data_IF_933938848733
#
_entry.id   IF_933938848733
#
_cell.length_a   1.000
_cell.length_b   1.000
_cell.length_c   1.000
_cell.angle_alpha   90.00
_cell.angle_beta   90.00
_cell.angle_gamma   90.00
#
_symmetry.space_group_name_H-M   'P 1'
#
loop_
_entity.id
_entity.type
_entity.pdbx_description
1 polymer ?
#
# COMPACT_ATOMS: atom_id res chain seq x y z
N UNK A 1 20.07 4.00 -0.92
CA UNK A 1 18.78 4.22 0.76
C UNK A 1 18.77 5.20 0.68
N UNK A 2 18.13 6.30 0.58
CA UNK A 2 17.57 7.70 0.79
C UNK A 2 17.04 7.69 1.96
N UNK A 3 17.03 8.12 3.12
CA UNK A 3 17.17 8.56 4.69
C UNK A 3 15.67 9.00 4.26
N UNK A 4 14.59 8.76 5.22
CA UNK A 4 13.05 8.76 4.81
C UNK A 4 12.58 10.06 6.40
N UNK A 5 12.05 11.18 5.76
CA UNK A 5 11.12 11.95 6.62
C UNK A 5 10.54 11.43 7.51
N UNK A 6 10.42 10.52 8.19
CA UNK A 6 9.53 9.98 8.90
C UNK A 6 10.26 9.10 9.57
N UNK A 7 10.39 9.39 11.24
CA UNK A 7 11.01 9.03 12.45
C UNK A 7 10.29 7.33 12.65
N UNK A 8 11.83 6.32 12.70
CA UNK A 8 11.38 5.12 13.40
C UNK A 8 10.19 4.16 12.92
N UNK A 9 10.66 3.45 11.76
CA UNK A 9 9.76 2.61 11.27
C UNK A 9 9.49 0.90 11.94
N UNK A 10 9.29 0.89 13.22
CA UNK A 10 8.92 -0.61 13.94
C UNK A 10 7.95 -1.36 12.96
N UNK A 11 7.03 -1.25 12.34
CA UNK A 11 6.68 -1.42 11.49
C UNK A 11 7.25 -2.43 10.00
N UNK A 12 8.21 -1.63 9.53
CA UNK A 12 8.67 -2.07 8.51
C UNK A 12 9.76 -3.39 8.87
N UNK A 13 10.67 -2.76 9.96
CA UNK A 13 11.29 -4.03 10.71
C UNK A 13 11.02 -4.88 11.46
N UNK A 14 10.14 -5.04 11.55
CA UNK A 14 8.77 -6.16 12.57
C UNK A 14 8.54 -7.25 11.14
N UNK A 15 8.06 -6.57 10.05
CA UNK A 15 7.78 -6.81 8.84
C UNK A 15 9.04 -7.70 8.15
N UNK A 16 9.69 -7.64 8.22
CA UNK A 16 10.83 -8.19 7.72
C UNK A 16 12.26 -9.48 8.12
N UNK A 17 11.47 -9.54 9.62
CA UNK A 17 12.09 -10.43 10.37
C UNK A 17 11.99 -11.83 9.46
N UNK A 18 13.24 -12.46 9.44
CA UNK A 18 12.89 -13.75 8.55
C UNK A 18 12.16 -14.57 9.55
N UNK A 19 11.46 -15.59 8.88
CA UNK A 19 10.84 -16.65 8.97
C UNK A 19 11.28 -17.76 8.34
N UNK A 20 11.92 -18.24 9.06
CA UNK A 20 12.49 -19.91 7.98
C UNK A 20 11.19 -20.58 7.91
N UNK A 21 11.10 -21.47 6.66
CA UNK A 21 10.25 -22.96 6.81
C UNK A 21 8.79 -22.42 6.41
N UNK A 22 8.29 -20.90 5.75
CA UNK A 22 6.86 -21.27 5.72
C UNK A 22 6.92 -20.63 4.11
N UNK A 23 5.61 -21.31 3.29
CA UNK A 23 5.57 -20.86 1.98
C UNK A 23 4.90 -19.21 2.29
N UNK A 24 3.77 -18.81 2.84
CA UNK A 24 3.69 -17.54 3.13
C UNK A 24 4.00 -17.38 4.49
N UNK A 25 4.63 -16.02 4.69
CA UNK A 25 4.84 -15.21 6.35
C UNK A 25 3.34 -14.61 6.43
N UNK A 26 2.72 -13.64 5.57
CA UNK A 26 1.94 -13.37 5.77
C UNK A 26 1.16 -13.00 4.42
N UNK A 27 -0.29 -12.47 4.64
CA UNK A 27 -1.08 -12.26 3.74
C UNK A 27 -1.33 -10.30 3.91
N UNK A 28 -0.93 -10.09 2.35
CA UNK A 28 -1.79 -8.45 2.38
C UNK A 28 -3.30 -8.66 1.49
N UNK A 29 -3.83 -7.71 1.61
CA UNK A 29 -4.80 -6.85 0.45
C UNK A 29 -5.49 -5.75 0.68
N UNK A 30 -6.75 -5.54 -0.17
CA UNK A 30 -7.31 -4.36 0.35
C UNK A 30 -8.89 -4.75 0.54
N UNK A 31 -9.05 -4.14 1.59
CA UNK A 31 -10.54 -3.72 1.98
C UNK A 31 -11.26 -2.42 1.85
N UNK A 32 -12.81 -2.77 1.22
CA UNK A 32 -13.22 -1.23 1.41
C UNK A 32 -13.65 -0.55 2.86
N UNK A 33 -13.26 0.36 3.28
CA UNK A 33 -13.80 1.22 4.52
C UNK A 33 -15.30 1.01 4.89
N UNK A 34 -16.05 1.47 3.64
CA UNK A 34 -17.18 1.68 3.54
C UNK A 34 -18.04 0.19 3.93
N UNK A 35 -17.99 -0.65 2.85
CA UNK A 35 -18.59 -1.69 3.28
C UNK A 35 -17.81 -2.94 3.84
N UNK A 36 -16.57 -2.84 4.44
CA UNK A 36 -15.91 -3.82 5.17
C UNK A 36 -16.08 -5.20 4.54
N UNK A 37 -15.79 -4.90 3.52
CA UNK A 37 -15.61 -6.46 2.27
C UNK A 37 -14.11 -6.31 1.70
N UNK A 38 -13.66 -7.26 1.76
CA UNK A 38 -12.01 -7.59 0.87
C UNK A 38 -12.54 -7.88 -0.58
N UNK A 39 -11.92 -6.51 -1.13
CA UNK A 39 -11.85 -6.36 -3.08
C UNK A 39 -11.54 -7.58 -3.39
N UNK A 40 -12.50 -8.07 -4.46
CA UNK A 40 -11.72 -9.00 -5.50
C UNK A 40 -10.79 -8.80 -5.91
N UNK A 41 -9.86 -9.80 -6.25
CA UNK A 41 -8.77 -10.23 -6.29
C UNK A 41 -6.99 -9.30 -5.89
N UNK A 42 -7.55 -8.64 -5.21
CA UNK A 42 -7.14 -7.71 -4.62
C UNK A 42 -6.45 -8.35 -3.17
N UNK A 43 -5.91 -9.75 -3.30
CA UNK A 43 -5.15 -10.46 -2.10
C UNK A 43 -4.05 -10.89 -2.53
N UNK A 44 -2.73 -10.95 -1.42
CA UNK A 44 -1.78 -11.63 -1.79
C UNK A 44 -1.09 -12.50 -0.90
N UNK A 45 -0.80 -13.51 -1.07
CA UNK A 45 0.31 -13.97 0.06
C UNK A 45 1.89 -13.83 -0.07
N UNK A 46 2.24 -12.96 1.13
CA UNK A 46 3.77 -12.52 0.88
C UNK A 46 5.16 -13.67 1.56
N UNK A 47 5.92 -13.84 0.58
CA UNK A 47 6.96 -14.86 0.78
C UNK A 47 7.99 -14.61 1.97
N UNK A 48 8.27 -13.14 1.83
CA UNK A 48 9.79 -13.13 3.26
C UNK A 48 9.05 -11.04 2.83
N UNK A 49 8.34 -11.06 4.23
CA UNK A 49 8.20 -9.80 4.72
C UNK A 49 7.32 -8.89 3.87
N UNK A 50 6.87 -8.02 4.29
CA UNK A 50 5.90 -6.53 2.95
C UNK A 50 6.61 -6.46 1.85
N UNK A 51 6.26 -6.78 0.39
CA UNK A 51 6.98 -6.76 -0.72
C UNK A 51 6.12 -5.03 -1.81
N UNK A 52 6.88 -4.43 -1.96
CA UNK A 52 5.87 -2.90 -2.33
C UNK A 52 5.39 -3.34 -3.53
N UNK A 53 5.83 -4.70 -4.41
CA UNK A 53 5.25 -4.68 -5.27
C UNK A 53 4.21 -5.57 -5.34
N UNK A 54 4.01 -6.75 -4.45
CA UNK A 54 2.83 -7.00 -3.96
C UNK A 54 1.96 -6.23 -3.32
N UNK A 55 1.73 -5.19 -3.00
CA UNK A 55 1.03 -3.87 -2.83
C UNK A 55 0.51 -3.33 -3.67
N UNK A 56 1.03 -3.14 -5.20
CA UNK A 56 0.84 -2.10 -5.94
C UNK A 56 0.26 -3.21 -6.80
N UNK A 57 0.30 -4.51 -7.26
CA UNK A 57 -0.72 -5.19 -7.11
C UNK A 57 -1.91 -5.13 -6.86
N UNK A 58 -1.84 -5.55 -4.81
CA UNK A 58 -3.23 -5.52 -4.50
C UNK A 58 -4.02 -4.21 -4.93
N UNK A 59 -2.99 -3.01 -5.29
CA UNK A 59 -4.06 -1.61 -4.55
C UNK A 59 -4.53 -1.41 -6.33
N UNK A 60 -3.82 -1.54 -7.27
CA UNK A 60 -3.85 -1.79 -9.07
C UNK A 60 -5.35 -2.39 -8.67
N UNK A 61 -5.35 -3.71 -9.07
CA UNK A 61 -6.60 -4.89 -8.67
C UNK A 61 -7.44 -4.26 -8.07
N UNK A 62 -7.47 -3.51 -6.95
CA UNK A 62 -8.91 -3.21 -6.06
C UNK A 62 -9.31 -1.63 -6.61
N UNK A 63 -8.42 -0.92 -7.55
CA UNK A 63 -8.73 0.81 -7.95
C UNK A 63 -9.12 -0.16 -9.62
N UNK A 64 -9.45 -1.18 -9.94
CA UNK A 64 -9.54 -1.45 -11.12
C UNK A 64 -11.01 -2.41 -11.05
N UNK A 65 -11.47 -2.29 -10.01
CA UNK A 65 -12.83 -3.46 -9.38
C UNK A 65 -13.42 -2.61 -9.03
N UNK A 66 -14.79 -2.56 -10.14
CA UNK A 66 -15.87 -1.68 -10.02
C UNK A 66 -15.93 -0.09 -9.53
N UNK A 67 -15.03 0.74 -10.12
CA UNK A 67 -14.78 1.85 -9.55
C UNK A 67 -15.41 2.58 -10.92
N UNK A 68 -15.79 2.04 -12.27
CA UNK A 68 -16.47 3.27 -13.20
C UNK A 68 -17.22 4.16 -12.72
N UNK A 69 -16.56 5.62 -12.75
CA UNK A 69 -17.31 6.91 -12.51
C UNK A 69 -16.87 6.99 -11.15
N UNK A 70 -15.57 6.76 -10.37
CA UNK A 70 -15.31 6.98 -9.44
C UNK A 70 -14.11 8.21 -9.68
N UNK A 71 -13.23 9.27 -9.33
CA UNK A 71 -12.65 9.85 -9.57
C UNK A 71 -11.40 10.38 -8.76
N UNK A 72 -11.45 9.65 -7.39
CA UNK A 72 -10.87 9.67 -5.90
C UNK A 72 -11.04 8.18 -5.50
N UNK A 73 -9.55 8.02 -5.13
CA UNK A 73 -9.74 6.42 -4.11
C UNK A 73 -8.81 7.35 -3.22
N UNK A 74 -9.30 7.35 -1.78
CA UNK A 74 -8.63 7.58 -0.52
C UNK A 74 -8.18 6.09 0.24
N UNK A 75 -7.04 5.77 0.25
CA UNK A 75 -6.04 5.05 0.42
C UNK A 75 -5.41 5.21 2.17
N UNK A 76 -6.06 3.83 2.70
CA UNK A 76 -5.13 3.54 4.23
C UNK A 76 -4.31 2.54 4.29
N UNK A 77 -2.85 3.39 4.79
CA UNK A 77 -2.03 2.15 4.65
C UNK A 77 -0.63 2.58 5.91
N UNK A 78 -0.27 1.31 6.70
CA UNK A 78 0.35 2.18 7.50
C UNK A 78 1.70 2.22 7.34
N UNK A 79 2.35 2.72 6.17
CA UNK A 79 3.41 2.97 5.92
C UNK A 79 3.22 4.20 4.72
N UNK A 80 1.61 4.63 4.38
CA UNK A 80 1.02 4.98 3.33
C UNK A 80 2.18 6.15 3.01
N UNK A 81 2.97 7.15 3.70
CA UNK A 81 3.51 7.87 3.65
C UNK A 81 5.40 7.98 2.76
N UNK A 82 5.54 6.81 2.66
CA UNK A 82 6.64 6.17 2.06
C UNK A 82 6.14 5.01 0.98
N UNK A 83 5.32 4.48 0.83
CA UNK A 83 4.83 3.77 -0.10
C UNK A 83 4.00 4.86 -1.44
N UNK A 84 3.40 5.44 -1.21
CA UNK A 84 2.71 6.85 -2.20
C UNK A 84 3.76 7.61 -2.83
N UNK A 85 5.32 7.75 -2.18
CA UNK A 85 6.10 8.35 -2.80
C UNK A 85 6.73 7.94 -4.27
N UNK A 86 6.78 6.14 -4.18
CA UNK A 86 7.28 5.69 -5.22
C UNK A 86 6.15 4.49 -6.14
N UNK A 87 4.89 4.63 -4.97
CA UNK A 87 3.98 4.11 -5.93
C UNK A 87 3.74 4.38 -7.50
N UNK A 88 3.48 5.26 -7.97
CA UNK A 88 3.03 5.76 -9.38
C UNK A 88 4.85 5.59 -10.30
N UNK A 89 6.06 5.32 -9.55
CA UNK A 89 7.24 5.15 -10.15
C UNK A 89 7.06 3.32 -10.69
N UNK A 90 6.87 2.15 -9.63
CA UNK A 90 6.61 1.30 -9.16
C UNK A 90 5.64 0.95 -10.34
N UNK A 91 4.32 1.15 -10.20
CA UNK A 91 3.20 0.89 -11.52
C UNK A 91 3.73 1.39 -12.41
N UNK A 92 4.56 1.99 -12.99
CA UNK A 92 4.96 2.62 -14.32
C UNK A 92 6.10 2.04 -15.21
N UNK A 93 6.62 1.26 -14.46
CA UNK A 93 7.95 -0.34 -14.66
C UNK A 93 7.39 -1.40 -14.75
N UNK A 94 5.88 -1.58 -14.20
CA UNK A 94 5.75 -2.65 -14.39
C UNK A 94 4.49 -2.90 -15.91
N UNK A 95 4.49 -3.99 -16.26
CA UNK A 95 3.86 -4.13 -18.23
C UNK A 95 2.86 -4.58 -17.46
N UNK A 96 1.95 -4.91 -16.08
CA UNK A 96 1.24 -5.67 -15.76
C UNK A 96 0.06 -5.00 -14.82
N UNK A 97 0.31 -3.95 -14.36
CA UNK A 97 -0.38 -2.91 -12.90
C UNK A 97 -0.69 -1.54 -14.08
N UNK A 98 -1.66 -1.38 -13.87
CA UNK A 98 -2.39 -0.27 -14.16
C UNK A 98 -3.36 0.43 -12.75
N UNK A 99 -3.13 2.03 -12.95
CA UNK A 99 -4.57 2.19 -11.95
C UNK A 99 -5.37 3.23 -13.66
N UNK A 100 -7.14 3.19 -12.91
CA UNK A 100 -7.67 3.62 -14.17
C UNK A 100 -7.56 5.12 -14.38
N UNK A 101 -7.70 5.42 -15.83
CA UNK A 101 -7.44 6.61 -16.49
C UNK A 101 -8.02 7.94 -15.43
N UNK A 102 -7.28 9.09 -14.68
CA UNK A 102 -8.18 9.70 -14.48
C UNK A 102 -8.37 9.50 -12.89
N UNK A 103 -7.84 8.84 -12.07
CA UNK A 103 -7.95 8.15 -10.57
C UNK A 103 -6.85 9.01 -9.96
N UNK A 104 -7.24 9.77 -8.97
CA UNK A 104 -6.55 10.35 -8.05
C UNK A 104 -6.70 9.74 -6.94
N UNK A 105 -5.23 9.59 -6.81
CA UNK A 105 -4.98 8.19 -5.26
C UNK A 105 -4.66 9.58 -4.08
N UNK A 106 -5.75 9.67 -2.76
CA UNK A 106 -5.19 10.06 -1.63
C UNK A 106 -5.07 9.52 -0.38
N UNK A 107 -3.65 9.92 -0.46
CA UNK A 107 -3.26 8.89 0.73
C UNK A 107 -3.53 9.46 2.27
N UNK A 108 -4.22 9.07 2.62
CA UNK A 108 -4.84 8.47 4.26
C UNK A 108 -3.76 8.22 5.16
N UNK A 109 -3.48 8.79 6.31
CA UNK A 109 -1.74 8.79 7.11
C UNK A 109 -3.30 8.29 8.29
N UNK A 110 -2.65 7.11 8.95
CA UNK A 110 -3.37 6.43 9.91
C UNK A 110 -2.88 7.22 11.10
N UNK A 111 -4.09 7.32 11.90
CA UNK A 111 -4.04 8.50 13.41
C UNK A 111 -2.33 8.08 14.18
N UNK A 112 -2.22 6.82 13.92
CA UNK A 112 -0.64 6.47 14.88
C UNK A 112 0.39 6.73 14.00
N UNK A 113 0.01 7.86 13.44
CA UNK A 113 1.73 8.14 12.38
C UNK A 113 1.36 9.70 12.54
N UNK A 114 0.20 10.41 12.91
CA UNK A 114 0.33 12.26 13.40
C UNK A 114 1.26 12.67 14.71
N UNK A 115 1.55 12.25 15.08
CA UNK A 115 2.44 12.40 15.98
C UNK A 115 4.07 12.49 15.45
N UNK A 116 4.41 11.92 14.16
CA UNK A 116 5.69 11.88 13.71
C UNK A 116 5.88 12.14 12.36
N UNK A 117 4.69 13.42 11.93
CA UNK A 117 4.89 14.61 10.86
C UNK A 117 5.79 15.50 11.45
N UNK A 118 7.09 15.99 11.10
CA UNK A 118 7.28 17.12 11.78
C UNK A 118 6.53 18.53 10.97
N UNK A 119 6.15 19.01 11.86
CA UNK A 119 5.50 20.59 12.02
C UNK A 119 6.59 20.99 11.13
N UNK A 120 6.57 21.58 9.75
CA UNK A 120 6.98 23.06 9.36
C UNK A 120 5.24 23.99 9.13
N UNK A 121 6.08 24.92 9.78
CA UNK A 121 5.19 26.26 10.00
C UNK A 121 5.97 27.06 8.89
#
# INVERSE_FOLDING_TARGET
>A
MQRSECNNHRAVNQANASRHKLEATSIGGCVCTRHRCFVPHSMVYFQKGERQMNMDYVLCNALGYNTEGLETALTFYDMNCQYNKYLLHGVKESPYLAIPFGMEIIPGIGLWHVHGHASHG
#
